data_IF_310618489131
#
_entry.id   IF_310618489131
#
_cell.length_a   1.000
_cell.length_b   1.000
_cell.length_c   1.000
_cell.angle_alpha   90.00
_cell.angle_beta   90.00
_cell.angle_gamma   90.00
#
_symmetry.space_group_name_H-M   'P 1'
#
loop_
_entity.id
_entity.type
_entity.pdbx_description
1 polymer ?
#
# COMPACT_ATOMS: atom_id res chain seq x y z
N UNK A 1 27.99 2.75 17.23
CA UNK A 1 27.11 1.27 17.28
C UNK A 1 25.21 2.36 17.02
N UNK A 2 25.49 3.64 18.14
CA UNK A 2 24.60 4.34 18.15
C UNK A 2 23.44 4.69 16.76
N UNK A 3 24.60 5.14 15.92
CA UNK A 3 24.84 5.64 14.66
C UNK A 3 24.32 4.72 13.87
N UNK A 4 24.45 3.79 13.54
CA UNK A 4 24.47 2.32 12.65
C UNK A 4 23.00 1.76 13.28
N UNK A 5 22.32 1.52 14.50
CA UNK A 5 20.55 1.12 15.12
C UNK A 5 20.32 2.37 15.35
N UNK A 6 19.81 3.21 14.70
CA UNK A 6 19.15 4.93 15.39
C UNK A 6 17.43 4.25 15.67
N UNK A 7 17.63 2.93 14.48
CA UNK A 7 15.93 2.52 14.39
C UNK A 7 15.61 2.30 15.64
N UNK A 8 16.67 1.43 16.53
CA UNK A 8 16.46 0.80 17.91
C UNK A 8 16.14 1.60 18.85
N UNK A 9 16.33 2.79 18.86
CA UNK A 9 15.82 3.58 19.59
C UNK A 9 14.94 4.70 19.71
N UNK A 10 14.27 4.82 20.82
CA UNK A 10 12.63 5.79 20.23
C UNK A 10 13.16 6.95 19.59
N UNK A 11 12.27 8.00 18.83
CA UNK A 11 12.82 8.64 18.09
C UNK A 11 11.91 9.86 18.98
N UNK A 12 12.42 11.14 18.77
CA UNK A 12 11.65 12.04 19.21
C UNK A 12 10.55 12.16 18.53
N UNK A 13 9.87 13.30 19.20
CA UNK A 13 8.53 13.85 17.98
C UNK A 13 8.80 14.77 17.06
N UNK A 14 9.84 15.56 17.30
CA UNK A 14 10.71 16.07 16.34
C UNK A 14 11.60 15.34 15.31
N UNK A 15 12.15 14.04 15.77
CA UNK A 15 12.73 13.48 14.54
C UNK A 15 11.65 12.91 13.60
N UNK A 16 10.46 12.43 13.99
CA UNK A 16 9.67 12.43 13.48
C UNK A 16 8.96 12.65 12.31
N UNK A 17 8.52 13.93 12.94
CA UNK A 17 8.03 15.29 11.94
C UNK A 17 9.05 15.03 10.90
N UNK A 18 10.57 15.01 11.05
CA UNK A 18 11.26 15.54 10.22
C UNK A 18 11.67 14.11 9.18
N UNK A 19 11.45 13.14 9.61
CA UNK A 19 10.97 11.88 8.83
C UNK A 19 10.06 11.84 7.94
N UNK A 20 8.73 12.33 8.14
CA UNK A 20 7.94 12.56 7.39
C UNK A 20 7.70 13.59 6.09
N UNK A 21 8.64 14.58 6.89
CA UNK A 21 8.58 15.77 5.88
C UNK A 21 9.93 15.71 5.00
N UNK A 22 11.19 14.98 5.01
CA UNK A 22 12.01 14.88 4.34
C UNK A 22 12.38 13.41 3.75
N UNK A 23 11.38 12.24 4.34
CA UNK A 23 11.78 10.72 3.80
C UNK A 23 11.68 10.78 2.60
N UNK A 24 11.96 9.62 2.03
CA UNK A 24 11.71 9.02 0.83
C UNK A 24 10.16 7.42 1.23
N UNK A 25 9.42 8.09 0.82
CA UNK A 25 8.10 6.55 1.21
C UNK A 25 8.08 5.36 0.20
N UNK A 26 8.40 4.49 0.73
CA UNK A 26 8.62 3.23 -0.28
C UNK A 26 7.43 2.15 0.65
N UNK A 27 7.01 1.57 -0.62
CA UNK A 27 5.79 0.61 -0.40
C UNK A 27 5.55 -0.62 -0.52
N UNK A 28 5.37 -1.81 0.13
CA UNK A 28 5.64 -3.22 -0.22
C UNK A 28 4.76 -3.56 -1.34
N UNK A 29 4.82 -4.11 -2.11
CA UNK A 29 4.03 -4.73 -3.42
C UNK A 29 2.69 -5.12 -2.86
N UNK A 30 2.48 -5.57 -1.63
CA UNK A 30 0.86 -5.87 -1.02
C UNK A 30 0.15 -4.79 -0.93
N UNK A 31 0.48 -3.84 -0.64
CA UNK A 31 -0.03 -2.32 -0.18
C UNK A 31 -0.38 -1.70 -1.55
N UNK A 32 0.70 -1.95 -3.35
CA UNK A 32 -0.26 -1.53 -4.60
C UNK A 32 -1.00 -2.59 -4.72
N UNK A 33 -0.86 -3.81 -4.62
CA UNK A 33 -2.17 -4.85 -5.16
C UNK A 33 -3.30 -4.62 -4.27
N UNK A 34 -3.27 -4.17 -3.27
CA UNK A 34 -4.73 -3.63 -2.46
C UNK A 34 -5.65 -2.22 -3.37
N UNK A 35 -4.64 -1.66 -3.95
CA UNK A 35 -5.38 -0.40 -4.91
C UNK A 35 -6.53 -1.36 -5.86
N UNK A 36 -6.23 -2.66 -5.91
CA UNK A 36 -7.23 -3.24 -7.09
C UNK A 36 -8.58 -4.09 -6.08
N UNK A 37 -8.36 -4.37 -4.61
CA UNK A 37 -9.46 -5.04 -3.69
C UNK A 37 -10.14 -4.02 -2.91
N UNK A 38 -9.30 -2.73 -2.63
CA UNK A 38 -10.28 -1.83 -2.08
C UNK A 38 -11.42 -0.85 -2.48
N UNK A 39 -12.05 -0.94 -1.99
CA UNK A 39 -13.52 0.46 -2.58
C UNK A 39 -13.01 1.34 -2.82
N UNK A 40 -13.51 2.66 -3.28
CA UNK A 40 -13.23 3.62 -3.77
C UNK A 40 -13.02 4.49 -3.01
N UNK A 41 -13.50 4.70 -2.26
CA UNK A 41 -12.99 5.54 -0.69
C UNK A 41 -11.80 5.55 0.05
N UNK A 42 -11.22 4.02 0.25
CA UNK A 42 -10.23 3.48 0.61
C UNK A 42 -9.05 3.24 -0.28
N UNK A 43 -9.21 3.08 -1.35
CA UNK A 43 -8.46 3.33 -2.52
C UNK A 43 -7.97 4.88 -2.93
N UNK A 44 -9.17 6.12 -3.13
CA UNK A 44 -8.81 6.94 -3.11
C UNK A 44 -7.68 8.12 -1.78
N UNK A 45 -8.21 7.24 -0.54
CA UNK A 45 -6.95 7.89 0.44
C UNK A 45 -6.09 7.51 0.30
N UNK A 46 -5.26 6.11 -0.15
CA UNK A 46 -4.19 5.50 -0.34
C UNK A 46 -3.31 6.17 -1.46
N UNK A 47 -4.12 6.62 -2.29
CA UNK A 47 -3.32 7.65 -3.61
C UNK A 47 -3.11 8.69 -2.85
N UNK A 48 -4.14 9.36 -2.37
CA UNK A 48 -3.77 10.58 -1.49
C UNK A 48 -2.56 10.49 -0.86
N UNK A 49 -2.61 9.45 0.36
CA UNK A 49 -1.38 9.44 0.94
C UNK A 49 0.11 9.07 0.06
N UNK A 50 -0.20 8.40 -0.78
CA UNK A 50 1.33 8.54 -1.89
C UNK A 50 1.40 9.47 -2.39
N UNK A 51 0.68 10.19 -2.79
CA UNK A 51 0.61 11.29 -3.60
C UNK A 51 1.17 12.78 -2.86
N UNK A 52 0.92 12.56 -0.97
CA UNK A 52 1.24 13.83 -0.30
C UNK A 52 3.17 13.53 -0.29
N UNK A 53 3.49 12.43 -0.85
CA UNK A 53 5.01 12.37 -0.82
C UNK A 53 4.91 12.52 -2.23
N UNK A 54 4.77 13.73 -3.56
CA UNK A 54 5.14 13.77 -4.50
C UNK A 54 6.45 13.82 -4.70
N UNK A 55 7.24 13.54 -5.81
CA UNK A 55 9.05 13.78 -5.86
C UNK A 55 9.83 13.27 -4.87
N UNK A 56 9.05 12.39 -3.91
CA UNK A 56 9.99 11.91 -2.61
C UNK A 56 9.24 10.07 -2.56
N UNK A 57 7.66 9.77 -3.04
CA UNK A 57 7.70 8.43 -3.58
C UNK A 57 8.58 7.59 -4.38
N UNK A 58 8.76 6.46 -4.13
CA UNK A 58 9.92 5.21 -4.88
C UNK A 58 9.61 4.35 -4.38
N UNK A 59 9.85 3.28 -5.54
CA UNK A 59 9.26 1.36 -5.10
C UNK A 59 10.57 0.95 -5.61
N UNK A 60 10.91 -0.11 -5.41
CA UNK A 60 12.15 -0.96 -5.72
C UNK A 60 11.56 -1.40 -6.70
N UNK A 61 12.89 -1.86 -7.38
CA UNK A 61 12.94 -3.05 -8.97
C UNK A 61 12.53 -4.10 -8.41
N UNK A 62 12.92 -4.58 -7.50
CA UNK A 62 11.39 -5.96 -6.66
C UNK A 62 10.18 -5.78 -6.26
N UNK A 63 9.68 -4.52 -6.08
CA UNK A 63 8.56 -4.29 -5.67
C UNK A 63 8.02 -4.15 -6.94
N UNK A 64 7.87 -3.18 -8.01
CA UNK A 64 7.51 -2.94 -9.76
C UNK A 64 7.54 -4.60 -10.13
N UNK A 65 8.34 -6.09 -10.29
CA UNK A 65 8.28 -6.49 -10.76
C UNK A 65 6.99 -7.49 -10.09
N UNK A 66 7.33 -8.02 -8.58
CA UNK A 66 6.54 -8.85 -7.75
C UNK A 66 4.90 -7.94 -8.36
N UNK A 67 4.95 -6.75 -8.50
CA UNK A 67 3.55 -5.97 -9.07
C UNK A 67 3.55 -6.27 -10.17
N UNK A 68 4.07 -6.31 -11.15
CA UNK A 68 2.96 -6.60 -12.57
C UNK A 68 3.43 -8.14 -12.53
N UNK A 69 3.90 -9.07 -11.91
CA UNK A 69 3.73 -10.57 -11.82
C UNK A 69 2.53 -10.91 -11.30
N UNK A 70 2.04 -10.52 -10.49
CA UNK A 70 0.70 -10.67 -9.29
C UNK A 70 -0.36 -9.77 -9.98
N UNK A 71 -0.19 -8.87 -10.44
CA UNK A 71 -1.15 -8.05 -10.74
C UNK A 71 -2.34 -8.50 -11.95
N UNK A 72 -2.25 -9.38 -12.54
CA UNK A 72 -3.37 -10.20 -13.40
C UNK A 72 -4.32 -10.81 -12.43
N UNK A 73 -3.39 -11.75 -11.80
CA UNK A 73 -3.71 -12.57 -10.60
C UNK A 73 -4.59 -11.99 -9.96
N UNK A 74 -3.88 -10.65 -9.24
CA UNK A 74 -5.46 -9.80 -8.11
C UNK A 74 -6.86 -9.54 -8.74
N UNK A 75 -6.42 -9.09 -9.92
CA UNK A 75 -7.40 -8.30 -10.62
C UNK A 75 -8.49 -9.47 -10.82
N UNK A 76 -7.88 -10.47 -11.24
CA UNK A 76 -9.06 -11.91 -11.59
C UNK A 76 -10.08 -12.37 -10.66
N UNK A 77 -9.10 -12.41 -9.45
CA UNK A 77 -9.62 -13.24 -7.70
C UNK A 77 -10.61 -12.00 -7.14
N UNK A 78 -10.18 -10.87 -7.63
CA UNK A 78 -11.19 -9.65 -6.58
C UNK A 78 -12.51 -9.64 -7.99
N UNK A 79 -12.74 -10.07 -8.45
CA UNK A 79 -13.83 -9.74 -9.39
C UNK A 79 -14.73 -11.45 -9.46
N UNK A 80 -13.83 -12.55 -9.19
CA UNK A 80 -14.31 -13.62 -8.35
C UNK A 80 -15.24 -13.50 -7.23
N UNK A 81 -14.88 -13.05 -6.30
CA UNK A 81 -14.96 -12.32 -5.23
C UNK A 81 -15.89 -11.81 -4.60
N UNK A 82 -15.85 -10.37 -5.47
CA UNK A 82 -17.22 -9.68 -5.47
C UNK A 82 -18.43 -10.48 -6.28
N UNK A 83 -18.44 -11.15 -7.22
CA UNK A 83 -19.12 -12.43 -7.71
C UNK A 83 -19.62 -13.25 -7.06
N UNK A 84 -18.73 -13.16 -6.06
CA UNK A 84 -19.20 -14.63 -5.21
C UNK A 84 -20.23 -14.06 -3.90
N UNK A 85 -19.25 -12.95 -3.80
CA UNK A 85 -20.46 -12.14 -2.73
C UNK A 85 -21.64 -11.19 -2.88
N UNK A 86 -21.79 -11.33 -4.44
CA UNK A 86 -23.14 -10.73 -4.83
C UNK A 86 -23.76 -11.93 -4.22
N UNK A 87 -23.91 -13.29 -5.18
CA UNK A 87 -24.32 -14.59 -5.25
C UNK A 87 -24.46 -15.32 -3.94
N UNK A 88 -24.22 -14.95 -2.91
CA UNK A 88 -24.21 -15.28 -1.82
C UNK A 88 -25.50 -14.33 -1.30
N UNK A 89 -25.44 -12.42 -1.36
CA UNK A 89 -26.01 -11.90 -1.10
C UNK A 89 -27.79 -12.04 -1.74
N UNK A 90 -27.70 -12.82 -2.67
CA UNK A 90 -29.25 -13.03 -3.82
C UNK A 90 -29.15 -14.09 -3.30
N UNK A 91 -29.37 -14.67 -2.48
CA UNK A 91 -29.81 -16.25 -2.20
C UNK A 91 -30.87 -15.52 -0.53
N UNK A 92 -32.22 -15.50 -0.67
CA UNK A 92 -32.38 -15.85 0.59
C UNK A 92 -32.98 -17.15 0.73
N UNK A 93 -32.65 -17.62 2.15
CA UNK A 93 -33.35 -18.63 2.98
C UNK A 93 -34.55 -19.34 2.50
#
# INVERSE_FOLDING_TARGET
MKELFKWYFPLSDDEIRNIWKEGILTVDTNVLLDLYRYHEDTREALLAAINAFDGRAWISHQVAEEFFRNRNSVILSSNSAFNDAEKNMALPY
#
